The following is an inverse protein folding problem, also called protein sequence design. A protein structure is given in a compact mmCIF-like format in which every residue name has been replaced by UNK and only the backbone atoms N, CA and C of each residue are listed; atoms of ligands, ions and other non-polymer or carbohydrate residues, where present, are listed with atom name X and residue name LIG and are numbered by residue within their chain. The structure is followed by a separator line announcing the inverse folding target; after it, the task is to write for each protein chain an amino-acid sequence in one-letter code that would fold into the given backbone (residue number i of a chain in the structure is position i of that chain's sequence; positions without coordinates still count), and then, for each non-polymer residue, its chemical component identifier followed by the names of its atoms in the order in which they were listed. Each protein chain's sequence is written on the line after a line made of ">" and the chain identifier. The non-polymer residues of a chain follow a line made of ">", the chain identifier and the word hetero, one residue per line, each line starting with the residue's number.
data_IF_579661828386
#
_entry.id   IF_579661828386
#
_cell.length_a   1.000
_cell.length_b   1.000
_cell.length_c   1.000
_cell.angle_alpha   90.00
_cell.angle_beta   90.00
_cell.angle_gamma   90.00
#
_symmetry.space_group_name_H-M   'P 1'
#
loop_
_entity.id
_entity.type
_entity.pdbx_description
1 polymer ?
#
# COMPACT_ATOMS: atom_id res chain seq x y z
N UNK A 1 -22.16 -2.32 32.05
CA UNK A 1 -20.84 -3.18 31.72
C UNK A 1 -20.37 -3.62 30.32
N UNK A 2 -19.20 -3.62 29.98
CA UNK A 2 -18.71 -4.09 28.08
C UNK A 2 -18.49 -5.46 28.36
N UNK A 3 -18.94 -6.31 27.11
CA UNK A 3 -19.17 -7.38 27.65
C UNK A 3 -18.14 -7.98 26.07
N UNK A 4 -17.89 -7.33 25.31
CA UNK A 4 -16.71 -7.74 24.29
C UNK A 4 -15.91 -6.20 23.61
N UNK A 5 -15.24 -6.18 22.87
CA UNK A 5 -14.60 -5.29 22.27
C UNK A 5 -14.01 -5.64 21.13
N UNK A 6 -13.91 -5.36 20.03
CA UNK A 6 -13.07 -5.67 18.13
C UNK A 6 -12.67 -4.34 18.29
N UNK A 7 -11.15 -4.95 17.64
CA UNK A 7 -10.25 -4.43 17.30
C UNK A 7 -9.76 -4.76 16.02
N UNK A 8 -9.83 -3.68 15.21
CA UNK A 8 -9.31 -3.67 13.48
C UNK A 8 -7.60 -4.19 13.63
N UNK A 9 -7.15 -4.50 12.74
CA UNK A 9 -5.81 -4.92 12.84
C UNK A 9 -4.72 -4.36 12.23
N UNK A 10 -4.87 -3.46 11.15
CA UNK A 10 -3.84 -2.94 10.52
C UNK A 10 -3.76 -1.31 10.57
N UNK A 11 -2.65 -0.73 11.08
CA UNK A 11 -3.36 0.31 12.09
C UNK A 11 -3.39 0.26 13.18
N UNK A 12 -3.82 -0.91 14.07
CA UNK A 12 -4.86 -0.67 15.43
C UNK A 12 -3.88 -1.35 15.81
N UNK A 13 -3.61 -2.79 15.38
CA UNK A 13 -3.19 -4.41 16.19
C UNK A 13 -1.33 -4.41 15.55
N UNK A 14 -1.32 -3.97 13.99
CA UNK A 14 0.01 -3.87 13.63
C UNK A 14 0.08 -2.78 12.73
N UNK A 15 1.04 -2.05 12.92
CA UNK A 15 1.76 -1.43 12.01
C UNK A 15 2.15 -2.43 10.65
N UNK A 16 1.68 -2.24 9.54
CA UNK A 16 1.93 -3.08 8.21
C UNK A 16 2.48 -2.29 7.08
N UNK A 17 1.63 -1.03 6.97
CA UNK A 17 1.89 0.06 6.37
C UNK A 17 3.77 0.06 5.51
N UNK A 18 4.50 0.79 6.36
CA UNK A 18 6.00 0.10 5.88
C UNK A 18 5.75 -0.95 5.20
N UNK A 19 5.86 -1.88 5.19
CA UNK A 19 5.89 -3.21 4.80
C UNK A 19 5.19 -3.15 3.02
N UNK A 20 3.59 -2.73 3.01
CA UNK A 20 3.17 -2.63 1.82
C UNK A 20 4.00 -1.54 0.98
N UNK A 21 3.88 -0.13 1.72
CA UNK A 21 5.48 0.31 0.11
C UNK A 21 6.49 -0.40 -0.37
N UNK A 22 6.99 -0.87 0.99
CA UNK A 22 8.14 -1.61 0.65
C UNK A 22 8.27 -2.73 -0.29
N UNK A 23 7.02 -3.82 -0.41
CA UNK A 23 6.74 -4.81 -1.43
C UNK A 23 6.45 -4.16 -2.61
N UNK A 24 5.20 -3.09 -2.58
CA UNK A 24 4.79 -2.38 -3.82
C UNK A 24 5.89 -2.13 -4.71
N UNK A 25 6.70 -1.16 -3.90
CA UNK A 25 7.53 -1.11 -4.32
C UNK A 25 8.84 -1.84 -5.47
N UNK A 26 9.07 -2.82 -4.67
CA UNK A 26 9.98 -3.70 -5.03
C UNK A 26 8.93 -4.65 -6.32
N UNK A 27 7.94 -5.18 -6.00
CA UNK A 27 7.04 -5.95 -7.36
C UNK A 27 7.29 -4.47 -8.56
N UNK A 28 6.64 -3.56 -8.77
CA UNK A 28 6.73 -2.72 -9.95
C UNK A 28 8.34 -2.41 -10.51
N UNK A 29 9.25 -2.13 -9.36
CA UNK A 29 10.82 -2.15 -9.88
C UNK A 29 11.23 -3.25 -10.73
N UNK A 30 10.42 -4.65 -10.32
CA UNK A 30 11.03 -6.02 -10.82
C UNK A 30 9.62 -6.13 -11.70
N UNK A 31 9.03 -5.52 -12.62
CA UNK A 31 8.46 -5.61 -13.26
C UNK A 31 8.95 -4.49 -14.67
N UNK A 32 9.93 -3.83 -14.40
CA UNK A 32 10.15 -2.49 -15.24
C UNK A 32 9.67 -1.05 -15.14
N UNK A 33 8.98 -1.07 -13.75
CA UNK A 33 8.23 0.07 -13.58
C UNK A 33 8.92 0.60 -12.54
N UNK A 34 9.91 1.90 -12.90
CA UNK A 34 10.47 2.13 -11.90
C UNK A 34 9.77 3.58 -11.04
N UNK A 35 8.87 2.90 -10.20
CA UNK A 35 8.12 3.87 -9.18
C UNK A 35 9.08 3.66 -8.18
N UNK A 36 8.24 4.72 -7.00
CA UNK A 36 9.16 5.60 -5.84
C UNK A 36 8.30 5.45 -4.56
N UNK A 37 9.15 4.96 -3.62
CA UNK A 37 8.71 5.16 -2.10
C UNK A 37 7.79 6.28 -2.19
N UNK A 38 8.17 7.39 -2.34
CA UNK A 38 7.01 8.61 -2.78
C UNK A 38 5.45 8.13 -3.52
N UNK A 39 5.59 7.50 -4.45
CA UNK A 39 4.24 7.48 -5.64
C UNK A 39 3.69 6.33 -4.58
N UNK A 40 3.85 5.12 -3.71
CA UNK A 40 3.34 4.53 -2.85
C UNK A 40 2.79 5.25 -1.78
N UNK A 41 3.51 5.83 -1.16
CA UNK A 41 2.87 6.84 -0.07
C UNK A 41 1.74 7.78 -0.64
N UNK A 42 1.48 8.27 -1.39
CA UNK A 42 0.58 8.93 -2.47
C UNK A 42 -0.34 7.90 -2.53
N UNK A 43 -0.59 7.10 -2.33
CA UNK A 43 -1.81 6.03 -2.77
C UNK A 43 -1.91 5.58 -1.66
N UNK A 44 -1.89 5.78 -0.49
CA UNK A 44 -1.92 4.88 0.88
C UNK A 44 -3.41 4.90 1.06
N UNK A 45 -3.64 3.84 1.74
CA UNK A 45 -5.21 3.83 1.63
C UNK A 45 -6.50 3.30 0.22
N UNK A 46 -5.60 3.47 -1.14
CA UNK A 46 -6.14 3.34 -2.08
C UNK A 46 -6.34 1.97 -2.37
N UNK A 47 -7.40 1.41 -3.36
CA UNK A 47 -7.67 0.16 -3.28
C UNK A 47 -6.11 -0.03 -4.69
N UNK A 48 -5.68 -1.32 -4.42
CA UNK A 48 -5.14 -1.33 -5.57
C UNK A 48 -5.42 -1.56 -7.23
N UNK A 49 -6.31 -1.95 -7.24
CA UNK A 49 -6.82 -1.29 -8.76
C UNK A 49 -6.20 -0.22 -8.94
N UNK A 50 -6.55 1.04 -8.20
CA UNK A 50 -6.16 2.53 -8.53
C UNK A 50 -4.61 2.97 -8.41
N UNK A 51 -3.79 1.98 -7.85
CA UNK A 51 -2.43 1.71 -7.63
C UNK A 51 -1.63 1.46 -8.76
N UNK A 52 -2.43 0.22 -9.38
CA UNK A 52 -1.91 -0.21 -10.43
C UNK A 52 -2.17 1.01 -11.87
N UNK A 53 -3.39 1.48 -11.97
CA UNK A 53 -3.75 1.84 -12.45
C UNK A 53 -2.73 3.66 -13.00
N UNK A 54 -2.85 4.02 -12.07
CA UNK A 54 -1.71 5.36 -11.39
C UNK A 54 -0.31 4.78 -12.00
N UNK A 55 0.31 3.17 -11.85
CA UNK A 55 1.60 3.06 -12.25
C UNK A 55 1.72 2.89 -13.61
N UNK A 56 0.35 2.52 -14.16
CA UNK A 56 0.56 1.94 -16.19
C UNK A 56 0.33 3.48 -16.54
N UNK A 57 -0.14 4.30 -15.60
CA UNK A 57 -0.11 6.03 -16.64
C UNK A 57 0.66 6.78 -16.49
N UNK A 58 1.57 6.67 -15.47
CA UNK A 58 2.44 7.11 -14.93
C UNK A 58 4.12 6.77 -15.29
N UNK A 59 3.88 5.40 -15.95
CA UNK A 59 5.08 4.83 -16.18
C UNK A 59 5.08 3.71 -16.99
N UNK A 60 3.80 3.37 -17.59
CA UNK A 60 3.40 2.60 -18.70
C UNK A 60 4.11 3.02 -20.15
#
# INVERSE_FOLDING_TARGET
>A
MIKAVIFDMDGTLIDSQPIWYQVSTDFFQKNGFPVTMDDMIKLTGSPVAKLVDYVLQAHG
#
